data_IF_876144404122
#
_entry.id   IF_876144404122
#
_cell.length_a   1.000
_cell.length_b   1.000
_cell.length_c   1.000
_cell.angle_alpha   90.00
_cell.angle_beta   90.00
_cell.angle_gamma   90.00
#
_symmetry.space_group_name_H-M   'P 1'
#
loop_
_entity.id
_entity.type
_entity.pdbx_description
1 polymer ?
#
# COMPACT_ATOMS: atom_id res chain seq x y z
N UNK A 1 -34.85 -19.87 -3.56
CA UNK A 1 -33.13 -20.07 -3.77
C UNK A 1 -32.79 -21.15 -2.56
N UNK A 2 -32.28 -22.54 -2.89
CA UNK A 2 -31.81 -23.24 -1.47
C UNK A 2 -30.33 -22.29 -1.06
N UNK A 3 -30.97 -22.26 0.13
CA UNK A 3 -29.76 -21.40 0.81
C UNK A 3 -28.32 -22.38 1.09
N UNK A 4 -27.44 -21.51 0.54
CA UNK A 4 -26.14 -21.95 0.35
C UNK A 4 -25.25 -22.08 1.94
N UNK A 5 -24.58 -23.40 1.77
CA UNK A 5 -24.12 -24.50 2.60
C UNK A 5 -23.36 -23.23 3.48
N UNK A 6 -22.75 -22.21 2.72
CA UNK A 6 -21.80 -21.39 3.99
C UNK A 6 -22.60 -20.20 4.85
N UNK A 7 -23.79 -19.85 3.96
CA UNK A 7 -24.72 -19.52 4.39
C UNK A 7 -25.19 -19.71 5.80
N UNK A 8 -25.86 -20.75 5.49
CA UNK A 8 -26.46 -22.02 6.64
C UNK A 8 -25.69 -22.63 7.92
N UNK A 9 -24.46 -22.57 7.48
CA UNK A 9 -23.36 -22.70 8.38
C UNK A 9 -22.97 -21.64 9.09
N UNK A 10 -22.87 -20.48 8.82
CA UNK A 10 -22.40 -19.44 9.37
C UNK A 10 -23.61 -18.83 10.21
N UNK A 11 -24.94 -18.99 9.45
CA UNK A 11 -25.89 -18.67 10.67
C UNK A 11 -25.96 -19.79 12.07
N UNK A 12 -25.85 -20.79 11.75
CA UNK A 12 -25.63 -21.92 13.08
C UNK A 12 -24.57 -21.38 14.21
N UNK A 13 -23.52 -20.99 13.39
CA UNK A 13 -22.85 -20.25 14.86
C UNK A 13 -23.34 -19.88 15.64
N UNK A 14 -22.88 -19.91 17.11
CA UNK A 14 -23.12 -19.19 18.50
C UNK A 14 -22.45 -17.90 18.01
N UNK A 15 -23.48 -16.89 18.76
CA UNK A 15 -23.33 -15.48 18.97
C UNK A 15 -21.73 -15.44 19.97
N UNK A 16 -21.34 -16.41 20.75
CA UNK A 16 -20.96 -16.72 21.81
C UNK A 16 -19.62 -17.54 21.56
N UNK A 17 -19.64 -18.19 20.21
CA UNK A 17 -18.33 -18.89 19.47
C UNK A 17 -16.72 -18.21 19.08
N UNK A 18 -16.23 -19.22 20.54
CA UNK A 18 -14.90 -18.96 20.49
C UNK A 18 -14.04 -18.97 19.32
N UNK A 19 -12.76 -18.59 19.09
CA UNK A 19 -11.76 -19.19 17.67
C UNK A 19 -11.99 -20.30 17.29
N UNK A 20 -12.00 -21.15 18.61
CA UNK A 20 -12.55 -22.78 18.20
C UNK A 20 -13.23 -23.70 17.63
N UNK A 21 -14.41 -23.31 18.23
CA UNK A 21 -16.17 -22.74 17.09
C UNK A 21 -16.07 -22.63 16.16
N UNK A 22 -15.06 -21.52 15.78
CA UNK A 22 -14.86 -20.46 14.55
C UNK A 22 -14.46 -21.60 13.83
N UNK A 23 -13.24 -21.94 13.92
CA UNK A 23 -12.13 -22.57 12.98
C UNK A 23 -12.78 -24.07 12.70
N UNK A 24 -13.39 -25.01 13.51
CA UNK A 24 -13.93 -26.30 13.38
C UNK A 24 -15.51 -25.99 12.72
N UNK A 25 -16.58 -25.59 13.03
CA UNK A 25 -17.46 -25.65 12.73
C UNK A 25 -17.42 -24.40 11.04
N UNK A 26 -17.39 -23.73 11.15
CA UNK A 26 -17.00 -23.01 9.59
C UNK A 26 -15.89 -23.00 9.24
N UNK A 27 -14.72 -22.32 9.53
CA UNK A 27 -13.73 -22.75 8.98
C UNK A 27 -12.97 -23.59 7.90
N UNK A 28 -12.84 -24.61 8.61
CA UNK A 28 -12.23 -25.66 8.11
C UNK A 28 -13.27 -26.22 7.06
N UNK A 29 -14.53 -26.46 7.61
CA UNK A 29 -15.55 -27.44 6.74
C UNK A 29 -15.90 -27.07 6.01
N UNK A 30 -16.30 -25.43 5.46
CA UNK A 30 -16.95 -24.73 5.05
C UNK A 30 -16.01 -23.95 4.02
N UNK A 31 -15.49 -22.89 4.64
CA UNK A 31 -14.96 -21.81 3.85
C UNK A 31 -13.74 -22.32 3.19
N UNK A 32 -13.15 -23.01 3.71
CA UNK A 32 -11.64 -23.92 2.79
C UNK A 32 -12.38 -24.75 2.13
N UNK A 33 -12.79 -25.56 1.98
CA UNK A 33 -13.53 -26.25 0.77
C UNK A 33 -14.16 -25.12 -0.55
N UNK A 34 -15.22 -24.29 0.55
CA UNK A 34 -15.73 -22.98 -1.12
C UNK A 34 -14.62 -22.53 -1.36
N UNK A 35 -13.10 -22.67 -1.16
CA UNK A 35 -11.74 -21.99 -1.51
C UNK A 35 -11.25 -23.25 -2.21
N UNK A 36 -11.64 -24.05 -2.40
CA UNK A 36 -11.01 -25.57 -2.83
C UNK A 36 -9.64 -26.16 -2.33
N UNK A 37 -9.64 -25.95 -0.86
CA UNK A 37 -8.53 -26.39 -0.08
C UNK A 37 -8.79 -27.74 0.02
N UNK A 38 -8.14 -28.50 0.56
CA UNK A 38 -7.91 -29.81 1.02
C UNK A 38 -7.24 -30.21 2.60
N UNK A 39 -7.80 -30.77 2.99
CA UNK A 39 -7.81 -31.56 4.62
C UNK A 39 -6.08 -31.47 4.77
N UNK A 40 -5.38 -31.54 3.81
CA UNK A 40 -3.77 -31.45 4.03
C UNK A 40 -3.22 -30.34 3.39
N UNK A 41 -3.63 -29.60 3.33
CA UNK A 41 -3.53 -27.85 2.74
C UNK A 41 -3.39 -26.81 3.69
N UNK A 42 -3.62 -27.62 4.55
CA UNK A 42 -3.57 -26.14 5.84
C UNK A 42 -3.07 -26.95 7.20
N UNK A 43 -2.39 -25.65 8.03
CA UNK A 43 -1.73 -26.58 9.24
C UNK A 43 -2.49 -25.14 10.76
N UNK A 44 -2.88 -26.14 11.56
CA UNK A 44 -3.48 -25.06 12.77
C UNK A 44 -2.38 -24.69 13.58
N UNK A 45 -2.54 -23.68 14.22
CA UNK A 45 -1.34 -23.31 15.61
C UNK A 45 -0.09 -23.06 15.06
N UNK A 46 0.17 -22.76 13.89
CA UNK A 46 1.22 -22.67 13.01
C UNK A 46 2.28 -21.62 13.25
N UNK A 47 3.35 -22.11 14.13
CA UNK A 47 4.69 -21.36 14.67
C UNK A 47 5.00 -20.60 13.47
N UNK A 48 5.01 -19.11 13.79
CA UNK A 48 5.59 -17.71 12.58
C UNK A 48 7.05 -18.16 12.46
N UNK A 49 7.84 -18.64 12.95
CA UNK A 49 9.43 -18.08 13.69
C UNK A 49 9.64 -16.91 14.54
N UNK A 50 8.70 -16.28 14.87
CA UNK A 50 9.11 -15.31 15.76
C UNK A 50 8.81 -15.79 16.86
N UNK A 51 9.68 -15.79 17.79
CA UNK A 51 9.47 -16.54 18.94
C UNK A 51 8.75 -17.68 19.37
N UNK A 52 7.30 -17.17 20.57
CA UNK A 52 6.64 -18.26 20.50
C UNK A 52 5.39 -17.78 20.03
N UNK A 53 4.96 -17.01 18.69
CA UNK A 53 3.64 -16.59 18.34
C UNK A 53 3.25 -17.41 17.30
N UNK A 54 2.25 -18.07 17.07
CA UNK A 54 1.82 -19.00 15.89
C UNK A 54 0.58 -17.95 16.06
N UNK A 55 -0.02 -18.82 15.05
CA UNK A 55 -1.23 -18.43 14.25
C UNK A 55 -2.28 -19.10 13.90
N UNK A 56 -3.40 -19.44 13.82
CA UNK A 56 -4.35 -20.14 14.00
C UNK A 56 -4.57 -20.97 12.71
N UNK A 57 -4.12 -20.57 12.00
CA UNK A 57 -4.44 -21.17 10.17
C UNK A 57 -3.44 -20.74 9.50
N UNK A 58 -2.62 -21.86 8.93
CA UNK A 58 -1.51 -21.14 7.54
C UNK A 58 -2.00 -22.40 6.54
N UNK A 59 -2.05 -22.02 5.52
CA UNK A 59 -2.70 -22.46 4.04
C UNK A 59 -1.13 -22.25 3.12
N UNK A 60 -1.43 -23.31 2.25
CA UNK A 60 -0.96 -23.31 0.98
C UNK A 60 -1.52 -24.90 0.32
N UNK A 61 -1.29 -24.38 -1.08
CA UNK A 61 -1.85 -25.50 -1.86
C UNK A 61 -0.69 -26.49 -1.99
N UNK A 62 -0.98 -27.53 -2.63
CA UNK A 62 0.20 -28.93 -2.62
C UNK A 62 0.45 -28.25 -3.68
N UNK A 63 1.70 -28.97 -3.97
CA UNK A 63 2.68 -29.28 -5.26
C UNK A 63 2.94 -30.77 -5.08
N UNK A 64 3.20 -31.52 -6.69
CA UNK A 64 3.45 -32.72 -7.30
C UNK A 64 4.65 -33.22 -6.10
N UNK A 65 5.97 -32.52 -5.60
CA UNK A 65 6.96 -33.35 -4.64
C UNK A 65 6.56 -32.73 -3.14
N UNK A 66 5.31 -31.62 -2.58
CA UNK A 66 5.44 -31.42 -1.70
C UNK A 66 3.95 -31.01 -0.89
N UNK A 67 3.62 -31.46 0.37
CA UNK A 67 2.24 -31.66 0.84
C UNK A 67 2.23 -31.09 1.84
N UNK A 68 1.33 -29.72 2.35
CA UNK A 68 1.87 -28.86 3.22
C UNK A 68 1.64 -29.19 4.30
N UNK A 69 0.64 -29.98 4.77
CA UNK A 69 0.44 -30.31 6.11
C UNK A 69 1.72 -30.89 6.79
N UNK A 70 2.56 -31.87 5.69
CA UNK A 70 3.93 -32.67 6.28
C UNK A 70 5.28 -31.64 6.66
N UNK A 71 5.28 -30.76 4.96
CA UNK A 71 6.38 -29.98 5.32
C UNK A 71 6.34 -28.34 6.39
N UNK A 72 4.93 -27.58 6.42
CA UNK A 72 4.60 -26.94 7.06
C UNK A 72 5.58 -25.74 6.74
N UNK A 73 5.90 -25.91 5.58
CA UNK A 73 6.87 -24.52 4.74
C UNK A 73 6.20 -24.01 4.05
N UNK A 74 6.89 -22.62 4.05
CA UNK A 74 6.44 -21.52 2.69
C UNK A 74 4.53 -21.24 2.34
N UNK A 75 4.01 -21.07 3.71
CA UNK A 75 2.42 -20.84 3.37
C UNK A 75 2.05 -19.26 2.56
N UNK A 76 1.38 -19.39 1.78
CA UNK A 76 1.06 -17.89 1.23
C UNK A 76 0.02 -17.52 1.46
N UNK A 77 -0.67 -17.91 2.09
CA UNK A 77 -2.51 -17.57 3.38
C UNK A 77 -2.29 -17.63 4.80
N UNK A 78 -2.57 -17.31 5.67
CA UNK A 78 -2.70 -17.07 7.06
C UNK A 78 -3.70 -16.56 7.34
N UNK A 79 -5.24 -17.29 8.50
CA UNK A 79 -5.77 -16.70 9.53
C UNK A 79 -5.75 -16.56 10.47
N UNK A 80 -6.03 -15.29 10.55
CA UNK A 80 -6.04 -14.98 12.77
C UNK A 80 -7.66 -14.99 12.43
N UNK A 81 -8.07 -15.91 14.00
CA UNK A 81 -9.13 -15.65 14.76
C UNK A 81 -9.45 -14.86 16.17
N UNK A 82 -10.69 -14.67 16.15
CA UNK A 82 -11.00 -14.00 17.31
C UNK A 82 -12.46 -14.48 17.69
N UNK A 83 -12.87 -14.49 18.71
CA UNK A 83 -14.43 -14.92 19.23
C UNK A 83 -14.84 -13.73 18.92
N UNK A 84 -16.32 -14.29 19.10
CA UNK A 84 -16.92 -13.64 18.25
C UNK A 84 -17.79 -12.53 18.56
N UNK A 85 -17.70 -12.46 20.19
CA UNK A 85 -17.96 -11.17 21.23
C UNK A 85 -17.29 -10.35 21.05
N UNK A 86 -15.87 -10.38 20.87
CA UNK A 86 -15.14 -9.10 20.55
C UNK A 86 -15.39 -8.26 20.00
N UNK A 87 -15.59 -6.75 19.95
CA UNK A 87 -16.29 -5.52 19.15
C UNK A 87 -14.96 -5.52 18.33
N UNK A 88 -15.39 -5.73 17.13
CA UNK A 88 -14.75 -5.88 16.15
C UNK A 88 -15.02 -5.01 15.02
N UNK A 89 -15.77 -3.75 15.12
CA UNK A 89 -16.06 -2.53 14.26
C UNK A 89 -14.31 -2.17 14.35
N UNK A 90 -14.41 -1.34 12.55
CA UNK A 90 -13.03 -0.61 12.75
C UNK A 90 -12.78 0.40 13.55
N UNK A 91 -11.55 0.74 14.32
CA UNK A 91 -11.51 1.52 14.78
C UNK A 91 -11.64 0.78 16.52
N UNK A 92 -11.86 0.38 16.71
CA UNK A 92 -12.06 -0.42 18.08
C UNK A 92 -11.04 -0.99 18.85
N UNK A 93 -10.39 -0.72 19.82
CA UNK A 93 -9.31 -1.58 20.33
C UNK A 93 -9.15 -2.52 20.97
N UNK A 94 -9.82 -3.41 20.41
CA UNK A 94 -9.48 -5.20 20.09
C UNK A 94 -9.29 -5.69 18.77
N UNK A 95 -9.74 -4.96 17.81
CA UNK A 95 -9.69 -4.52 16.42
C UNK A 95 -8.30 -4.64 16.26
N UNK A 96 -7.97 -3.08 16.83
CA UNK A 96 -6.34 -2.48 16.55
C UNK A 96 -5.13 -3.34 16.96
N UNK A 97 -5.77 -3.85 18.29
CA UNK A 97 -4.97 -5.13 18.63
C UNK A 97 -4.76 -6.53 17.93
N UNK A 98 -5.57 -6.57 17.30
CA UNK A 98 -6.08 -8.16 16.58
C UNK A 98 -4.45 -8.06 15.48
N UNK A 99 -5.27 -6.50 14.74
CA UNK A 99 -4.41 -5.82 13.43
C UNK A 99 -2.63 -5.81 13.70
N UNK A 100 -2.34 -5.09 14.82
CA UNK A 100 -0.90 -5.45 15.53
C UNK A 100 -0.31 -7.26 15.43
N UNK A 101 -1.20 -7.46 16.28
CA UNK A 101 -1.29 -9.18 16.16
C UNK A 101 -0.27 -9.43 14.77
N UNK A 102 -1.68 -9.69 13.94
CA UNK A 102 -1.17 -9.83 12.44
C UNK A 102 -0.07 -9.36 11.42
N UNK A 103 0.10 -7.94 11.86
CA UNK A 103 1.55 -7.26 11.47
C UNK A 103 2.56 -8.02 12.18
N UNK A 104 2.76 -8.54 13.39
CA UNK A 104 3.85 -9.57 13.56
C UNK A 104 4.45 -10.65 13.00
N UNK A 105 3.08 -11.61 12.61
CA UNK A 105 3.38 -12.66 11.92
C UNK A 105 3.77 -12.07 10.71
N UNK A 106 3.58 -11.30 9.89
CA UNK A 106 4.16 -10.80 8.32
C UNK A 106 5.11 -9.64 8.90
N UNK A 107 5.58 -10.02 9.49
CA UNK A 107 7.05 -9.14 9.78
C UNK A 107 8.17 -9.61 9.51
N UNK A 108 9.28 -8.97 9.03
CA UNK A 108 10.63 -10.04 8.29
C UNK A 108 11.42 -10.99 9.32
N UNK A 109 11.17 -10.71 10.56
CA UNK A 109 11.42 -11.70 11.67
C UNK A 109 10.55 -13.13 12.15
N UNK A 110 9.64 -13.25 11.05
CA UNK A 110 8.45 -14.11 11.06
C UNK A 110 9.06 -15.24 10.02
N UNK A 111 10.33 -15.81 10.61
CA UNK A 111 11.02 -16.66 9.55
C UNK A 111 10.00 -17.17 8.74
N UNK A 112 8.79 -17.94 9.21
CA UNK A 112 8.26 -19.10 8.58
C UNK A 112 6.80 -18.28 7.57
N UNK A 113 6.71 -17.36 8.13
CA UNK A 113 5.78 -16.73 7.18
C UNK A 113 6.23 -15.67 6.25
N UNK A 114 7.56 -15.68 5.93
CA UNK A 114 8.19 -14.90 4.41
C UNK A 114 7.71 -15.14 3.73
N UNK A 115 7.09 -15.97 2.78
CA UNK A 115 6.06 -16.19 1.58
C UNK A 115 4.29 -15.54 1.65
N UNK A 116 4.44 -15.50 2.78
CA UNK A 116 2.88 -15.16 2.85
C UNK A 116 2.39 -14.22 2.12
N UNK A 117 1.58 -14.02 1.04
CA UNK A 117 0.81 -13.07 0.18
C UNK A 117 -0.19 -12.03 1.17
N UNK A 118 -1.10 -12.85 1.60
CA UNK A 118 -2.68 -12.51 2.44
C UNK A 118 -2.59 -13.11 3.62
N UNK A 119 -3.28 -12.37 4.28
CA UNK A 119 -3.93 -12.93 5.26
C UNK A 119 -4.91 -12.45 5.72
N UNK A 120 -5.99 -13.33 6.08
CA UNK A 120 -7.45 -12.70 7.15
C UNK A 120 -7.38 -12.36 8.25
N UNK A 121 -8.39 -11.36 8.82
CA UNK A 121 -8.39 -11.50 10.21
C UNK A 121 -9.58 -11.23 9.95
N UNK A 122 -10.95 -12.36 11.11
CA UNK A 122 -12.10 -12.28 10.95
C UNK A 122 -12.38 -12.95 12.68
N UNK A 123 -13.77 -12.54 13.05
CA UNK A 123 -14.04 -12.72 14.13
C UNK A 123 -15.35 -13.96 14.21
N UNK A 124 -15.45 -14.22 12.92
CA UNK A 124 -16.82 -14.73 12.39
C UNK A 124 -18.04 -14.07 11.66
N UNK A 125 -18.01 -12.96 12.32
CA UNK A 125 -18.96 -11.66 12.35
C UNK A 125 -18.38 -10.42 11.33
N UNK A 126 -17.18 -10.58 11.63
CA UNK A 126 -16.76 -9.50 10.07
C UNK A 126 -15.23 -10.05 10.25
N UNK A 127 -14.56 -9.89 8.35
CA UNK A 127 -13.46 -10.28 7.91
C UNK A 127 -13.15 -9.52 6.84
N UNK A 128 -11.88 -9.21 6.87
CA UNK A 128 -11.04 -8.31 6.33
C UNK A 128 -10.08 -9.22 5.91
N UNK A 129 -9.34 -8.72 4.47
CA UNK A 129 -8.49 -9.32 3.66
C UNK A 129 -7.24 -7.89 3.58
N UNK A 130 -6.17 -8.91 4.49
CA UNK A 130 -4.44 -8.18 4.17
C UNK A 130 -4.07 -8.60 3.31
N UNK A 131 -3.25 -7.63 2.55
CA UNK A 131 -1.95 -7.69 1.23
C UNK A 131 -0.95 -7.36 1.85
N UNK A 132 0.58 -8.40 1.63
CA UNK A 132 1.95 -8.09 1.94
C UNK A 132 2.52 -7.99 0.64
N UNK A 133 3.06 -6.83 0.62
CA UNK A 133 4.03 -6.70 -0.76
C UNK A 133 5.28 -6.39 -0.16
N UNK A 134 6.04 -7.17 0.56
CA UNK A 134 7.55 -7.21 0.68
C UNK A 134 7.19 -7.00 2.36
N UNK A 135 7.90 -5.95 2.56
CA UNK A 135 7.58 -5.37 4.24
C UNK A 135 6.57 -4.84 4.47
N UNK A 136 5.77 -3.80 3.27
CA UNK A 136 4.44 -3.41 3.83
C UNK A 136 3.18 -4.19 3.40
N UNK A 137 2.34 -3.97 4.78
CA UNK A 137 1.37 -5.06 5.00
C UNK A 137 0.09 -3.75 5.63
N UNK A 138 -0.75 -4.08 4.84
CA UNK A 138 -1.90 -3.15 4.69
C UNK A 138 -3.35 -3.94 4.15
N UNK A 139 -4.24 -3.10 4.95
CA UNK A 139 -5.97 -3.72 4.50
C UNK A 139 -6.16 -3.48 3.37
N UNK A 140 -6.07 -4.51 2.16
CA UNK A 140 -6.41 -4.77 1.08
C UNK A 140 -7.78 -4.53 1.00
N UNK A 141 -9.17 -4.87 1.62
CA UNK A 141 -10.74 -4.75 2.27
C UNK A 141 -10.58 -3.80 3.30
N UNK A 142 -12.10 -3.18 3.14
CA UNK A 142 -12.21 -2.71 4.50
C UNK A 142 -12.67 -3.65 5.57
N UNK A 143 -12.76 -3.25 6.49
CA UNK A 143 -13.54 -4.39 7.30
C UNK A 143 -14.87 -4.71 7.77
N UNK A 144 -15.15 -6.03 6.22
CA UNK A 144 -16.26 -6.74 5.98
C UNK A 144 -17.17 -6.84 7.34
N UNK A 145 -18.53 -6.42 7.70
CA UNK A 145 -19.84 -6.81 8.19
C UNK A 145 -20.21 -7.82 7.70
N UNK A 146 -20.00 -9.39 7.89
CA UNK A 146 -21.03 -10.50 7.09
C UNK A 146 -22.36 -10.10 7.89
N UNK A 147 -23.54 -10.28 6.64
CA UNK A 147 -25.04 -10.37 6.61
C UNK A 147 -25.20 -12.14 6.25
N UNK A 148 -26.50 -12.76 6.78
CA UNK A 148 -26.96 -13.50 5.73
C UNK A 148 -27.05 -12.56 4.36
N UNK A 149 -27.15 -11.93 3.86
CA UNK A 149 -27.77 -11.03 2.39
C UNK A 149 -26.37 -11.22 1.86
N UNK A 150 -25.30 -10.70 2.78
CA UNK A 150 -23.95 -10.55 1.69
C UNK A 150 -22.73 -11.64 1.38
N UNK A 151 -23.08 -12.08 2.37
CA UNK A 151 -21.74 -13.34 2.84
C UNK A 151 -21.66 -14.34 1.85
N UNK A 152 -22.23 -14.73 1.33
CA UNK A 152 -21.60 -15.09 -0.57
C UNK A 152 -20.72 -14.66 -1.25
N UNK A 153 -21.35 -13.35 -1.37
CA UNK A 153 -20.91 -12.59 -2.69
C UNK A 153 -19.46 -12.07 -1.86
N UNK A 154 -19.66 -11.56 -0.61
CA UNK A 154 -18.13 -11.16 -0.13
C UNK A 154 -17.38 -11.70 -0.07
N UNK A 155 -17.20 -13.64 0.27
CA UNK A 155 -16.64 -14.60 0.37
C UNK A 155 -15.75 -14.76 -1.05
N UNK A 156 -16.92 -15.14 -1.72
CA UNK A 156 -16.58 -15.52 -3.47
C UNK A 156 -15.51 -14.36 -3.75
N UNK A 157 -15.63 -12.95 -3.19
CA UNK A 157 -14.87 -12.02 -3.70
C UNK A 157 -13.89 -11.77 -3.10
N UNK A 158 -13.71 -12.28 -1.59
CA UNK A 158 -12.36 -12.22 -0.85
C UNK A 158 -11.15 -13.46 -1.92
N UNK A 159 -12.17 -14.92 -2.03
CA UNK A 159 -11.54 -15.76 -2.88
C UNK A 159 -10.73 -15.40 -4.17
N UNK A 160 -12.01 -14.56 -4.75
CA UNK A 160 -11.13 -13.80 -6.39
C UNK A 160 -9.67 -13.30 -6.08
N UNK A 161 -9.57 -12.22 -4.93
CA UNK A 161 -8.48 -11.56 -4.86
C UNK A 161 -6.93 -12.74 -3.99
N UNK A 162 -7.67 -13.21 -3.58
CA UNK A 162 -6.55 -14.85 -2.93
C UNK A 162 -5.60 -15.44 -4.40
N UNK A 163 -6.97 -15.64 -5.04
CA UNK A 163 -6.51 -16.16 -6.43
C UNK A 163 -6.13 -16.29 -7.70
N UNK A 164 -6.48 -14.94 -7.67
CA UNK A 164 -5.34 -13.64 -8.63
C UNK A 164 -5.26 -12.53 -8.58
N UNK A 165 -4.03 -12.74 -7.59
CA UNK A 165 -3.07 -11.70 -6.56
C UNK A 165 -2.46 -10.68 -7.62
N UNK A 166 -2.95 -9.35 -7.79
CA UNK A 166 -2.13 -8.15 -8.61
C UNK A 166 -0.83 -8.55 -7.92
N UNK A 167 -0.01 -8.24 -9.01
CA UNK A 167 1.05 -8.31 -8.74
C UNK A 167 2.40 -6.99 -8.20
N UNK A 168 1.39 -5.92 -8.42
CA UNK A 168 1.50 -4.59 -8.13
C UNK A 168 1.59 -3.55 -7.31
N UNK A 169 2.71 -3.01 -6.40
CA UNK A 169 2.04 -2.28 -5.41
C UNK A 169 1.84 -0.67 -6.11
N UNK A 170 1.06 0.12 -6.01
CA UNK A 170 0.40 1.52 -6.11
C UNK A 170 1.17 1.95 -5.30
N UNK A 171 2.22 3.34 -5.02
CA UNK A 171 2.12 4.26 -4.02
C UNK A 171 2.19 5.50 -4.88
N UNK A 172 1.45 6.19 -3.97
CA UNK A 172 1.48 7.76 -4.03
C UNK A 172 2.20 8.41 -3.22
N UNK A 173 2.99 9.09 -3.97
CA UNK A 173 4.15 10.56 -3.16
C UNK A 173 2.93 11.27 -3.01
N UNK A 174 2.65 11.75 -1.53
CA UNK A 174 1.54 12.46 -1.26
C UNK A 174 2.19 13.67 -0.39
N UNK A 175 1.42 14.87 -0.41
CA UNK A 175 1.79 16.05 0.57
C UNK A 175 1.18 17.33 0.05
N UNK A 176 0.48 18.05 0.57
CA UNK A 176 -0.17 18.99 0.39
C UNK A 176 0.66 20.04 0.21
N UNK A 177 1.95 19.98 1.17
CA UNK A 177 2.85 21.20 0.69
C UNK A 177 3.97 21.41 -0.58
N UNK A 178 3.82 22.16 -1.47
CA UNK A 178 4.74 21.87 -2.27
C UNK A 178 6.19 22.04 -1.80
N UNK A 179 7.36 21.46 -3.01
CA UNK A 179 8.37 21.73 -1.99
C UNK A 179 8.64 21.01 -1.46
N UNK A 180 8.28 19.42 -0.93
CA UNK A 180 8.73 18.68 0.07
C UNK A 180 9.54 17.30 -0.92
N UNK A 181 9.50 17.76 -2.00
CA UNK A 181 10.35 16.80 -2.77
C UNK A 181 9.78 15.21 -3.53
N UNK A 182 8.81 15.44 -3.32
CA UNK A 182 7.52 14.22 -4.41
C UNK A 182 8.46 13.81 -5.57
N UNK A 183 8.22 14.81 -6.42
CA UNK A 183 8.96 14.39 -7.62
C UNK A 183 10.04 13.93 -7.96
N UNK A 184 10.88 14.40 -7.06
CA UNK A 184 12.25 13.80 -6.53
C UNK A 184 12.45 12.25 -6.19
N UNK A 185 11.85 12.29 -5.37
CA UNK A 185 11.73 11.69 -4.26
C UNK A 185 10.71 9.97 -5.56
N UNK A 186 9.76 10.18 -6.26
CA UNK A 186 9.89 9.60 -7.50
C UNK A 186 10.67 9.12 -8.42
N UNK A 187 11.43 9.77 -9.04
CA UNK A 187 11.95 9.76 -9.84
C UNK A 187 13.04 8.58 -9.40
N UNK A 188 13.89 9.00 -8.29
CA UNK A 188 15.26 8.12 -7.43
C UNK A 188 14.67 6.58 -7.06
N UNK A 189 13.41 6.84 -6.61
CA UNK A 189 12.60 5.65 -5.97
C UNK A 189 12.62 4.62 -7.20
N UNK A 190 12.22 5.09 -8.30
CA UNK A 190 11.92 4.60 -9.61
C UNK A 190 13.60 4.04 -10.29
N UNK A 191 14.22 4.86 -10.81
CA UNK A 191 15.31 4.12 -10.94
C UNK A 191 16.29 3.00 -9.83
N UNK A 192 15.90 3.50 -8.44
CA UNK A 192 16.83 2.26 -7.60
C UNK A 192 15.89 1.33 -7.15
N UNK A 193 14.56 0.96 -8.03
CA UNK A 193 13.92 0.26 -7.93
C UNK A 193 13.55 -0.39 -8.89
N UNK A 194 14.42 -0.30 -10.03
CA UNK A 194 14.08 -0.49 -11.71
C UNK A 194 15.55 -1.04 -11.76
N UNK A 195 16.54 -0.60 -10.96
CA UNK A 195 18.22 -0.76 -11.49
C UNK A 195 18.52 -2.61 -11.17
N UNK A 196 19.43 -2.88 -12.05
CA UNK A 196 19.67 -4.97 -11.82
C UNK A 196 20.51 -5.06 -10.61
N UNK A 197 20.24 -5.73 -9.44
CA UNK A 197 21.39 -6.15 -9.17
C UNK A 197 22.91 -6.80 -9.38
N UNK A 198 23.52 -6.27 -8.42
CA UNK A 198 23.73 -5.79 -7.20
C UNK A 198 23.17 -3.93 -7.02
N UNK A 199 23.17 -3.41 -7.72
CA UNK A 199 23.28 -1.68 -8.11
C UNK A 199 21.70 -1.26 -7.39
N UNK A 200 20.52 -2.49 -7.48
CA UNK A 200 19.33 -1.73 -7.15
C UNK A 200 18.77 -3.36 -7.15
N UNK A 201 16.67 -3.42 -7.31
CA UNK A 201 16.07 -4.11 -6.89
C UNK A 201 15.65 -4.88 -8.11
N UNK A 202 15.93 -4.83 -8.84
CA UNK A 202 15.86 -5.23 -10.64
C UNK A 202 14.25 -5.71 -10.46
N UNK A 203 13.29 -4.56 -10.40
CA UNK A 203 11.27 -4.14 -10.44
C UNK A 203 11.29 -3.44 -11.67
N UNK A 204 10.00 -4.45 -12.14
CA UNK A 204 9.51 -3.64 -13.70
C UNK A 204 8.59 -2.39 -12.66
N UNK A 205 8.94 -0.77 -13.08
CA UNK A 205 8.67 -0.23 -12.35
C UNK A 205 7.82 0.94 -13.26
N UNK A 206 6.43 1.46 -12.93
CA UNK A 206 5.78 2.17 -13.76
C UNK A 206 5.94 3.68 -12.80
N UNK A 207 5.83 4.80 -13.39
CA UNK A 207 5.72 6.02 -13.18
C UNK A 207 4.37 6.76 -14.08
N UNK A 208 3.41 7.83 -12.59
CA UNK A 208 2.27 7.54 -13.35
C UNK A 208 2.87 9.50 -12.67
N UNK A 209 3.51 10.57 -13.62
CA UNK A 209 3.42 11.72 -13.63
C UNK A 209 2.11 12.29 -13.81
N UNK A 210 1.18 12.55 -12.70
CA UNK A 210 0.09 13.29 -12.48
C UNK A 210 -0.12 14.57 -12.09
N UNK A 211 0.85 15.27 -12.52
CA UNK A 211 0.95 16.46 -12.08
C UNK A 211 0.61 17.72 -13.50
N UNK A 212 -0.53 18.20 -13.87
CA UNK A 212 -0.76 18.71 -15.25
C UNK A 212 -0.25 19.93 -14.95
N UNK A 213 0.19 20.66 -13.98
CA UNK A 213 0.68 22.26 -13.68
C UNK A 213 2.34 21.87 -13.33
N UNK A 214 2.96 20.80 -13.52
CA UNK A 214 4.54 20.88 -13.18
C UNK A 214 4.46 19.41 -14.22
N UNK A 215 5.54 19.89 -15.69
CA UNK A 215 6.30 18.95 -16.34
C UNK A 215 7.61 18.50 -15.56
N UNK A 216 7.62 18.49 -14.89
CA UNK A 216 9.31 18.59 -13.75
C UNK A 216 9.80 16.88 -14.00
N UNK A 217 9.06 16.19 -14.00
CA UNK A 217 9.26 15.23 -13.97
C UNK A 217 9.38 14.98 -15.61
N UNK A 218 8.78 14.93 -16.24
CA UNK A 218 8.85 14.47 -18.13
C UNK A 218 9.80 15.56 -18.51
N UNK A 219 9.96 16.65 -18.42
CA UNK A 219 10.87 17.84 -19.05
C UNK A 219 12.19 17.18 -18.37
N UNK A 220 12.73 16.56 -16.43
CA UNK A 220 13.72 16.24 -16.52
C UNK A 220 14.17 14.99 -17.37
N UNK A 221 13.41 14.08 -17.70
CA UNK A 221 13.90 12.88 -18.20
C UNK A 221 14.12 12.48 -19.96
N UNK A 222 13.62 14.06 -20.37
CA UNK A 222 14.14 14.45 -22.06
C UNK A 222 13.05 12.92 -23.26
N UNK A 223 11.80 12.75 -22.21
CA UNK A 223 11.09 11.90 -22.83
C UNK A 223 10.48 11.91 -24.28
N UNK A 224 10.15 10.64 -25.23
CA UNK A 224 9.57 11.06 -26.07
C UNK A 224 8.43 11.22 -25.95
N UNK A 225 7.24 11.65 -26.51
CA UNK A 225 6.16 11.95 -26.53
C UNK A 225 5.24 10.54 -26.81
N UNK A 226 4.38 10.21 -26.24
CA UNK A 226 3.76 8.51 -26.45
C UNK A 226 2.49 8.86 -27.66
N UNK A 227 2.19 8.11 -27.82
CA UNK A 227 1.02 7.78 -29.27
C UNK A 227 -0.01 8.24 -28.83
N UNK A 228 -0.41 8.41 -27.36
CA UNK A 228 -1.43 8.55 -26.52
C UNK A 228 -1.15 9.85 -25.79
N UNK A 229 -2.14 11.08 -25.12
CA UNK A 229 -2.55 11.72 -24.29
C UNK A 229 -2.95 11.17 -22.92
N UNK A 230 -2.78 11.22 -21.09
CA UNK A 230 -3.64 10.73 -20.79
C UNK A 230 -5.04 11.55 -20.87
N UNK A 231 -5.42 12.25 -20.62
CA UNK A 231 -6.46 13.13 -20.86
C UNK A 231 -7.47 12.59 -22.27
N UNK A 232 -6.47 12.14 -23.14
CA UNK A 232 -7.83 11.82 -24.63
C UNK A 232 -8.01 9.76 -23.91
N UNK A 233 -7.11 9.23 -23.34
CA UNK A 233 -7.25 8.12 -22.78
C UNK A 233 -8.81 8.04 -22.13
N UNK A 234 -8.25 9.33 -20.87
CA UNK A 234 -9.51 9.20 -19.85
C UNK A 234 -11.00 9.66 -20.43
N UNK A 235 -11.07 10.48 -21.65
CA UNK A 235 -12.52 11.32 -22.47
C UNK A 235 -13.14 9.63 -23.34
N UNK A 236 -11.92 8.65 -23.46
CA UNK A 236 -12.19 7.27 -24.70
C UNK A 236 -11.32 6.35 -23.84
N UNK A 237 -11.66 5.79 -22.96
CA UNK A 237 -10.92 4.33 -22.35
C UNK A 237 -11.23 3.38 -23.04
N UNK A 238 -12.69 3.12 -23.91
CA UNK A 238 -13.37 1.99 -24.29
C UNK A 238 -12.80 1.87 -25.73
N UNK A 239 -12.04 2.77 -26.33
CA UNK A 239 -11.38 2.79 -27.66
C UNK A 239 -10.12 2.77 -27.50
N UNK A 240 -9.43 3.48 -26.59
CA UNK A 240 -8.17 3.49 -26.14
C UNK A 240 -7.64 2.08 -25.42
N UNK A 241 -6.02 2.12 -25.91
CA UNK A 241 -5.25 1.35 -25.08
C UNK A 241 -4.09 2.63 -23.88
N UNK A 242 -4.52 0.87 -22.67
CA UNK A 242 -3.40 2.26 -21.70
C UNK A 242 -1.97 2.35 -21.68
N UNK A 243 -1.86 1.50 -22.66
CA UNK A 243 -0.47 1.01 -23.22
C UNK A 243 -0.23 2.35 -24.04
N UNK A 244 -0.81 2.94 -25.20
CA UNK A 244 -0.54 3.94 -25.78
C UNK A 244 -0.17 5.32 -24.98
N UNK A 245 -0.61 5.34 -23.88
CA UNK A 245 0.13 6.47 -22.92
C UNK A 245 1.24 6.47 -22.24
N UNK A 246 2.05 5.18 -22.62
CA UNK A 246 3.29 4.55 -21.82
C UNK A 246 4.64 5.42 -22.65
N UNK A 247 5.28 5.98 -21.88
CA UNK A 247 6.70 6.50 -22.41
C UNK A 247 7.77 5.53 -22.11
N UNK A 248 8.61 5.28 -22.95
CA UNK A 248 9.84 4.43 -21.96
C UNK A 248 10.95 5.57 -21.79
N UNK A 249 11.77 5.43 -20.81
CA UNK A 249 12.71 6.07 -20.18
C UNK A 249 13.45 4.78 -20.19
N UNK A 250 14.83 5.18 -21.00
CA UNK A 250 15.74 3.73 -20.90
C UNK A 250 17.52 4.45 -21.29
N UNK A 251 18.20 4.15 -20.54
CA UNK A 251 19.46 4.67 -20.29
C UNK A 251 20.74 3.56 -20.66
N UNK A 252 21.41 3.61 -21.35
CA UNK A 252 22.72 2.37 -21.71
C UNK A 252 23.70 2.47 -21.10
N UNK A 253 24.69 1.74 -20.71
CA UNK A 253 25.75 1.68 -20.19
C UNK A 253 26.44 0.13 -19.57
N UNK A 254 27.81 -0.10 -20.49
CA UNK A 254 28.47 -0.89 -20.58
C UNK A 254 27.12 -2.13 -21.06
N UNK A 255 26.75 -1.77 -22.41
CA UNK A 255 25.96 -2.49 -23.23
C UNK A 255 24.68 -3.17 -22.56
N UNK A 256 24.08 -2.86 -21.28
CA UNK A 256 23.40 -3.10 -20.84
C UNK A 256 22.48 -1.76 -20.84
N UNK A 257 21.14 -2.15 -21.02
CA UNK A 257 19.60 -1.30 -20.55
C UNK A 257 19.02 -1.45 -20.08
N UNK A 258 18.93 -0.33 -18.95
CA UNK A 258 18.42 -0.22 -17.75
C UNK A 258 17.23 1.00 -18.02
N UNK A 259 16.42 1.02 -16.53
CA UNK A 259 15.16 2.46 -16.96
C UNK A 259 13.97 1.87 -16.69
N UNK A 260 12.67 2.83 -16.33
CA UNK A 260 11.31 2.19 -16.07
C UNK A 260 10.20 3.19 -17.07
N UNK A 261 9.19 2.23 -17.00
CA UNK A 261 7.98 3.28 -18.04
C UNK A 261 7.43 4.11 -17.05
N UNK A 262 7.13 4.99 -18.00
CA UNK A 262 6.77 6.30 -17.74
C UNK A 262 4.83 6.98 -18.20
N UNK A 263 3.76 6.92 -17.39
CA UNK A 263 3.18 8.11 -17.93
C UNK A 263 3.35 9.83 -17.53
N UNK A 264 3.95 9.96 -18.93
CA UNK A 264 4.01 12.04 -18.85
C UNK A 264 2.95 12.63 -17.98
N UNK A 265 3.48 13.59 -17.69
CA UNK A 265 2.13 14.80 -17.34
C UNK A 265 1.43 15.26 -18.72
N UNK A 266 0.10 15.29 -18.24
CA UNK A 266 -0.35 15.78 -19.69
C UNK A 266 -1.26 17.57 -19.27
N UNK A 267 -0.47 18.38 -19.95
CA UNK A 267 -0.89 19.82 -20.04
C UNK A 267 -2.27 19.96 -20.74
N UNK A 268 -2.96 19.22 -21.01
CA UNK A 268 -4.19 19.30 -21.81
C UNK A 268 -5.52 19.17 -21.25
N UNK A 269 -4.94 18.38 -19.22
CA UNK A 269 -6.36 18.57 -18.42
C UNK A 269 -6.23 19.95 -17.89
N UNK A 270 -5.19 21.00 -18.29
CA UNK A 270 -5.02 22.41 -17.90
C UNK A 270 -6.34 22.92 -18.90
N UNK A 271 -6.34 22.86 -20.13
CA UNK A 271 -7.71 23.51 -20.97
C UNK A 271 -8.81 22.82 -20.99
N UNK A 272 -8.90 21.86 -19.97
CA UNK A 272 -10.20 20.91 -19.89
C UNK A 272 -10.86 21.70 -19.09
N UNK A 273 -12.65 22.19 -19.27
CA UNK A 273 -13.16 22.60 -18.34
C UNK A 273 -13.45 22.10 -16.91
N UNK A 274 -13.78 22.90 -15.88
CA UNK A 274 -14.26 21.96 -14.62
C UNK A 274 -14.99 21.06 -14.55
N UNK A 275 -16.35 20.64 -15.54
CA UNK A 275 -17.35 19.97 -15.54
C UNK A 275 -16.75 18.82 -16.14
N UNK A 276 -15.83 19.13 -16.76
CA UNK A 276 -15.55 17.52 -17.41
C UNK A 276 -14.59 17.38 -16.44
N UNK A 277 -13.49 17.83 -16.08
CA UNK A 277 -12.54 17.31 -15.20
C UNK A 277 -13.75 16.21 -13.71
N UNK A 278 -14.39 17.28 -13.28
CA UNK A 278 -15.04 16.61 -12.30
C UNK A 278 -16.08 14.81 -12.86
N UNK A 279 -16.44 15.02 -14.24
CA UNK A 279 -17.30 14.22 -14.24
C UNK A 279 -16.44 12.66 -14.81
N UNK A 280 -14.97 13.07 -14.89
CA UNK A 280 -14.04 11.80 -14.77
C UNK A 280 -14.33 11.15 -13.61
N UNK A 281 -14.33 11.76 -12.50
CA UNK A 281 -15.25 11.05 -11.22
C UNK A 281 -13.55 10.38 -10.26
N UNK A 282 -13.80 10.46 -8.99
CA UNK A 282 -12.80 9.93 -8.25
C UNK A 282 -12.89 8.03 -8.44
N UNK A 283 -11.19 7.44 -8.91
CA UNK A 283 -11.00 6.09 -9.20
C UNK A 283 -10.96 6.11 -10.71
N UNK A 284 -10.96 7.07 -11.32
CA UNK A 284 -10.69 7.06 -12.66
C UNK A 284 -9.19 6.31 -13.16
N UNK A 285 -8.25 7.06 -12.89
CA UNK A 285 -7.32 6.47 -12.86
C UNK A 285 -6.76 5.21 -12.05
N UNK A 286 -7.72 4.63 -10.93
CA UNK A 286 -7.42 3.29 -10.69
C UNK A 286 -7.94 1.92 -11.72
N UNK A 287 -9.02 2.86 -12.26
CA UNK A 287 -9.90 1.92 -13.28
C UNK A 287 -8.58 1.71 -14.31
N UNK A 288 -8.25 3.09 -14.68
CA UNK A 288 -7.53 3.12 -16.05
C UNK A 288 -5.69 2.16 -16.33
N UNK A 289 -5.74 2.07 -14.67
CA UNK A 289 -4.30 1.85 -14.39
C UNK A 289 -4.47 -0.45 -13.78
N UNK A 290 -5.37 -0.63 -13.96
CA UNK A 290 -6.03 -1.94 -13.34
C UNK A 290 -5.42 -3.54 -14.04
N UNK A 291 -5.47 -3.12 -15.58
CA UNK A 291 -4.60 -3.97 -16.53
C UNK A 291 -2.86 -4.11 -16.57
N UNK A 292 -2.85 -2.95 -16.19
CA UNK A 292 -0.75 -2.82 -15.59
C UNK A 292 -0.53 -3.83 -14.28
N UNK A 293 -1.49 -3.61 -13.07
CA UNK A 293 -1.46 -4.22 -12.10
C UNK A 293 -0.66 -5.71 -12.25
N UNK A 294 -0.77 -5.96 -13.57
CA UNK A 294 -0.51 -7.54 -13.46
C UNK A 294 0.94 -7.56 -13.83
N UNK A 295 1.38 -6.64 -14.78
CA UNK A 295 2.59 -6.36 -15.29
C UNK A 295 3.79 -5.54 -14.38
N UNK A 296 3.74 -5.03 -13.86
CA UNK A 296 4.57 -3.96 -12.84
C UNK A 296 4.68 -4.33 -11.26
N UNK A 297 6.01 -5.01 -10.88
CA UNK A 297 5.81 -4.89 -9.18
C UNK A 297 5.52 -3.54 -8.67
N UNK A 298 5.79 -2.27 -9.42
CA UNK A 298 5.54 -1.14 -8.86
C UNK A 298 4.78 -0.27 -9.58
N UNK A 299 4.04 0.51 -8.85
CA UNK A 299 2.89 1.70 -9.82
C UNK A 299 3.66 3.25 -8.71
N UNK A 300 4.53 3.93 -9.21
CA UNK A 300 4.64 5.31 -8.49
C UNK A 300 3.98 6.17 -8.78
N UNK A 301 3.10 7.08 -8.18
CA UNK A 301 1.95 8.08 -8.87
C UNK A 301 2.60 9.16 -7.94
N UNK A 302 3.09 10.12 -8.51
CA UNK A 302 3.80 11.86 -8.42
C UNK A 302 2.42 12.64 -8.22
N UNK A 303 2.29 13.11 -7.23
CA UNK A 303 0.74 14.03 -7.00
C UNK A 303 0.79 15.40 -7.23
N UNK A 304 0.28 16.45 -7.42
CA UNK A 304 0.60 17.94 -7.34
C UNK A 304 0.54 18.54 -5.94
N UNK A 305 0.55 19.79 -5.68
CA UNK A 305 0.66 19.94 -4.68
C UNK A 305 -0.82 20.44 -4.61
N UNK A 306 -1.80 20.78 -3.99
CA UNK A 306 -3.16 21.34 -3.78
C UNK A 306 -4.07 21.03 -4.81
N UNK A 307 -4.40 20.85 -6.22
CA UNK A 307 -5.35 20.14 -7.09
C UNK A 307 -6.11 19.47 -6.52
N UNK A 308 -7.56 19.68 -6.22
CA UNK A 308 -8.45 18.42 -5.72
C UNK A 308 -8.49 17.77 -6.40
N UNK A 309 -8.42 17.54 -7.87
CA UNK A 309 -9.02 16.61 -8.43
C UNK A 309 -7.84 15.21 -8.50
N UNK A 310 -6.92 16.11 -9.08
CA UNK A 310 -5.48 15.32 -9.52
C UNK A 310 -4.56 14.21 -7.63
N UNK A 311 -4.83 15.07 -6.82
CA UNK A 311 -4.23 14.44 -5.73
C UNK A 311 -5.17 13.63 -5.30
N UNK A 312 -6.53 13.53 -5.20
CA UNK A 312 -8.02 12.75 -4.54
C UNK A 312 -8.04 10.95 -5.46
N UNK A 313 -7.42 11.47 -6.62
CA UNK A 313 -7.79 10.48 -7.79
C UNK A 313 -5.95 9.74 -7.40
N UNK A 314 -5.35 10.43 -7.51
CA UNK A 314 -3.75 9.84 -6.98
C UNK A 314 -3.85 9.01 -5.98
N UNK A 315 -4.42 9.81 -4.75
CA UNK A 315 -4.39 8.78 -4.02
C UNK A 315 -5.57 7.56 -3.90
N UNK A 316 -6.47 7.57 -4.81
CA UNK A 316 -7.38 6.79 -5.04
C UNK A 316 -7.17 5.74 -5.47
N UNK A 317 -6.21 6.16 -6.64
CA UNK A 317 -5.39 4.61 -7.17
C UNK A 317 -4.73 3.88 -6.32
N UNK A 318 -3.88 4.41 -5.52
CA UNK A 318 -2.76 3.88 -4.62
C UNK A 318 -3.16 2.97 -3.39
N UNK A 319 -2.31 1.89 -3.75
CA UNK A 319 -2.52 0.86 -2.24
C UNK A 319 -2.50 1.55 -0.94
N UNK A 320 -1.25 2.19 -1.10
CA UNK A 320 -0.51 3.14 -0.13
C UNK A 320 0.22 4.58 -0.46
N UNK A 321 0.43 5.15 0.42
CA UNK A 321 0.64 6.91 0.51
C UNK A 321 1.90 6.73 1.09
N UNK A 322 2.65 7.10 0.41
CA UNK A 322 4.21 7.36 0.89
C UNK A 322 4.46 8.97 1.01
N UNK A 323 4.66 9.75 2.46
CA UNK A 323 4.81 11.05 2.77
C UNK A 323 5.96 11.65 2.94
N UNK A 324 6.23 11.93 2.02
CA UNK A 324 7.66 13.17 2.66
C UNK A 324 7.35 14.48 2.97
N UNK A 325 7.99 14.86 4.43
CA UNK A 325 7.88 15.93 4.76
C UNK A 325 9.24 16.86 5.17
N UNK A 326 8.91 17.95 5.66
CA UNK A 326 10.19 18.70 5.74
C UNK A 326 10.05 18.95 7.09
N UNK A 327 11.25 18.83 8.30
CA UNK A 327 11.50 19.54 9.69
C UNK A 327 10.78 20.75 9.98
N UNK A 328 11.02 21.98 9.71
CA UNK A 328 11.09 23.19 9.44
C UNK A 328 9.52 23.58 9.41
N UNK A 329 8.37 22.85 9.19
CA UNK A 329 6.97 23.37 9.06
C UNK A 329 6.32 22.90 9.73
N UNK A 330 5.87 23.16 10.59
CA UNK A 330 4.52 22.75 11.68
C UNK A 330 3.42 22.36 10.45
N UNK A 331 3.11 22.90 9.73
CA UNK A 331 2.17 23.15 8.86
C UNK A 331 2.44 21.72 7.68
N UNK A 332 3.63 20.84 7.67
CA UNK A 332 3.98 19.85 7.17
C UNK A 332 3.53 18.68 7.44
N UNK A 333 3.59 18.52 9.31
CA UNK A 333 3.31 17.40 10.11
C UNK A 333 1.68 17.80 10.55
N UNK A 334 1.04 18.88 10.78
CA UNK A 334 -0.18 19.31 10.34
C UNK A 334 -1.10 18.58 9.19
N UNK A 335 -0.65 18.68 7.98
CA UNK A 335 -0.94 18.29 6.93
C UNK A 335 -0.93 16.80 6.58
N UNK A 336 0.05 16.19 6.93
CA UNK A 336 0.25 14.65 7.47
C UNK A 336 -1.20 14.11 8.37
N UNK A 337 -0.99 14.71 9.44
CA UNK A 337 -2.24 14.51 10.35
C UNK A 337 -3.37 14.58 9.50
N UNK A 338 -3.84 15.64 9.03
CA UNK A 338 -5.39 15.95 8.38
C UNK A 338 -5.00 14.62 7.17
N UNK A 339 -4.36 14.50 6.42
CA UNK A 339 -3.99 13.49 5.39
C UNK A 339 -4.75 12.28 6.10
N UNK A 340 -3.83 11.92 7.46
CA UNK A 340 -4.19 10.37 7.58
C UNK A 340 -5.48 10.34 8.45
N UNK A 341 -6.20 11.34 9.23
CA UNK A 341 -7.48 11.31 9.68
C UNK A 341 -8.72 11.92 9.08
N UNK A 342 -8.23 12.28 8.01
CA UNK A 342 -9.55 12.91 7.54
C UNK A 342 -9.67 12.81 5.47
N UNK A 343 -8.17 13.25 5.13
CA UNK A 343 -8.67 12.67 3.47
C UNK A 343 -8.73 11.51 3.09
N UNK A 344 -7.46 10.43 3.60
CA UNK A 344 -7.97 9.27 3.14
C UNK A 344 -9.05 8.47 3.68
N UNK A 345 -9.16 8.45 4.70
CA UNK A 345 -11.00 8.17 5.24
C UNK A 345 -11.69 7.99 4.05
N UNK A 346 -12.21 9.80 3.83
CA UNK A 346 -13.49 10.24 2.77
C UNK A 346 -12.73 9.31 1.49
N UNK A 347 -11.69 9.20 0.83
CA UNK A 347 -11.09 8.96 -0.31
C UNK A 347 -11.55 7.41 -0.22
N UNK A 348 -11.44 6.60 0.83
CA UNK A 348 -11.74 5.38 1.06
C UNK A 348 -13.39 5.22 0.77
N UNK A 349 -14.08 6.22 1.34
CA UNK A 349 -15.66 6.10 0.79
C UNK A 349 -15.65 6.02 -0.33
N UNK A 350 -14.97 6.98 -1.31
CA UNK A 350 -15.26 7.20 -2.75
C UNK A 350 -14.84 5.89 -3.27
N UNK A 351 -13.73 5.31 -2.96
CA UNK A 351 -13.33 4.15 -3.42
C UNK A 351 -14.49 2.84 -3.25
N UNK A 352 -15.23 3.04 -2.06
CA UNK A 352 -15.96 2.01 -2.40
C UNK A 352 -17.25 2.46 -2.80
N UNK A 353 -17.64 3.55 -3.55
CA UNK A 353 -18.70 3.75 -4.47
C UNK A 353 -18.61 3.11 -5.96
N UNK A 354 -17.31 2.92 -6.24
CA UNK A 354 -17.28 1.62 -7.64
C UNK A 354 -16.42 0.90 -7.46
N UNK A 355 -15.80 0.26 -6.13
CA UNK A 355 -15.25 -0.79 -5.67
C UNK A 355 -15.66 -1.16 -4.23
N UNK A 356 -17.17 -1.97 -3.72
CA UNK A 356 -17.53 -1.49 -2.37
C UNK A 356 -16.68 -1.92 -1.12
N UNK A 357 -15.63 -3.24 -1.44
CA UNK A 357 -14.93 -3.82 -0.69
C UNK A 357 -13.24 -3.05 -0.17
N UNK A 358 -13.40 -2.25 -0.89
CA UNK A 358 -11.99 -1.49 -0.79
C UNK A 358 -11.55 -1.42 0.43
N UNK A 359 -10.01 -1.42 0.63
CA UNK A 359 -9.68 -0.52 2.21
C UNK A 359 -9.44 1.16 1.86
N UNK A 360 -9.41 1.69 2.66
CA UNK A 360 -8.98 3.37 2.59
C UNK A 360 -7.43 3.37 2.12
N UNK A 361 -6.93 4.05 1.09
CA UNK A 361 -5.70 4.34 0.86
C UNK A 361 -4.22 4.21 2.05
N UNK A 362 -3.80 3.29 2.50
CA UNK A 362 -2.71 2.99 3.64
C UNK A 362 -1.63 4.13 3.75
N UNK A 363 -1.71 4.76 4.68
CA UNK A 363 -0.71 5.59 5.17
C UNK A 363 0.89 4.98 5.12
N UNK A 364 1.81 5.24 4.80
CA UNK A 364 3.13 4.73 4.94
C UNK A 364 3.47 5.84 6.16
N UNK A 365 4.46 4.73 7.18
CA UNK A 365 5.36 6.04 8.10
C UNK A 365 5.83 7.25 7.39
N UNK A 366 5.55 8.51 7.49
CA UNK A 366 6.38 9.67 7.53
C UNK A 366 7.95 9.48 7.53
N UNK A 367 8.56 10.60 6.72
CA UNK A 367 9.79 10.38 6.56
C UNK A 367 10.21 11.90 6.40
N UNK A 368 11.59 12.16 6.48
CA UNK A 368 11.83 13.20 6.52
C UNK A 368 12.66 13.51 5.38
N UNK A 369 13.17 14.72 4.69
CA UNK A 369 13.42 14.34 3.13
C UNK A 369 13.86 16.10 3.26
N UNK A 370 15.73 15.99 3.01
CA UNK A 370 16.76 17.06 2.61
C UNK A 370 16.99 18.08 3.14
N UNK A 371 17.25 18.07 5.01
CA UNK A 371 18.08 19.22 5.55
C UNK A 371 18.64 18.31 6.76
N UNK A 372 19.70 18.79 6.37
CA UNK A 372 20.82 18.55 7.58
C UNK A 372 20.33 19.54 8.59
N UNK A 373 19.50 19.15 10.27
CA UNK A 373 19.24 19.84 11.13
C UNK A 373 20.06 19.84 12.53
N UNK A 374 20.19 21.51 12.96
CA UNK A 374 20.32 21.06 14.61
C UNK A 374 19.91 19.75 15.17
N UNK A 375 20.49 19.54 16.14
CA UNK A 375 19.86 18.75 17.53
C UNK A 375 18.56 19.47 18.42
N UNK A 376 18.67 20.87 17.90
CA UNK A 376 17.45 21.71 19.01
C UNK A 376 16.35 21.86 17.59
N UNK A 377 16.56 21.58 16.41
CA UNK A 377 15.55 21.71 15.64
C UNK A 377 14.76 20.37 15.57
N UNK A 378 15.91 19.17 15.81
CA UNK A 378 15.24 18.02 15.78
C UNK A 378 13.85 17.99 16.80
N UNK A 379 14.65 18.61 18.12
CA UNK A 379 13.80 18.40 18.97
C UNK A 379 12.70 19.08 19.40
N UNK A 380 12.85 20.50 18.67
CA UNK A 380 11.26 21.59 18.37
C UNK A 380 10.53 20.30 17.17
N UNK A 381 11.00 20.17 16.51
CA UNK A 381 9.91 19.09 15.58
C UNK A 381 9.37 17.91 16.39
N UNK A 382 10.24 17.00 17.18
CA UNK A 382 10.00 16.27 17.77
C UNK A 382 8.57 17.12 18.87
N UNK A 383 8.73 17.81 19.51
CA UNK A 383 8.11 18.37 20.68
C UNK A 383 6.37 18.90 19.80
N UNK A 384 6.72 19.60 18.42
CA UNK A 384 5.70 19.55 17.71
C UNK A 384 4.69 18.16 17.10
N UNK A 385 5.26 17.32 16.92
CA UNK A 385 4.95 16.01 16.85
C UNK A 385 3.69 15.26 17.92
N UNK A 386 4.85 15.26 18.99
CA UNK A 386 4.13 14.84 20.18
C UNK A 386 2.75 15.67 20.28
N UNK A 387 3.06 16.63 20.17
CA UNK A 387 1.30 17.83 20.61
C UNK A 387 1.01 17.52 19.43
N UNK A 388 1.15 17.21 17.89
CA UNK A 388 -0.14 16.74 17.55
C UNK A 388 -0.75 15.48 17.69
N UNK A 389 0.44 13.99 18.04
CA UNK A 389 -0.28 13.06 18.17
C UNK A 389 -1.16 13.22 19.48
N UNK A 390 -0.79 14.08 20.46
CA UNK A 390 -1.37 14.21 21.96
C UNK A 390 -2.86 14.82 21.40
N UNK A 391 -3.16 15.57 20.79
CA UNK A 391 -4.16 16.34 20.28
C UNK A 391 -5.17 15.34 19.38
N UNK A 392 -4.63 14.95 18.59
CA UNK A 392 -5.92 14.02 17.38
C UNK A 392 -5.95 12.49 18.24
N UNK A 393 -5.11 12.41 19.54
CA UNK A 393 -5.85 11.37 19.89
C UNK A 393 -6.53 11.36 21.06
N UNK A 394 -6.92 12.26 21.12
CA UNK A 394 -7.96 13.53 22.39
C UNK A 394 -9.05 13.18 21.78
N UNK A 395 -9.00 14.25 20.51
CA UNK A 395 -10.49 14.86 19.55
C UNK A 395 -10.80 13.54 18.84
N UNK A 396 -10.13 12.69 17.93
CA UNK A 396 -9.98 11.90 16.87
C UNK A 396 -10.14 10.31 17.27
N UNK A 397 -9.60 10.10 18.49
CA UNK A 397 -9.12 8.87 19.01
C UNK A 397 -8.67 8.03 18.32
N UNK A 398 -7.43 8.61 17.11
CA UNK A 398 -6.98 8.08 16.52
C UNK A 398 -5.38 8.43 16.98
N UNK A 399 -4.64 7.17 17.01
CA UNK A 399 -2.97 6.80 17.30
C UNK A 399 -2.07 7.25 16.07
N UNK A 400 -2.03 8.51 16.11
CA UNK A 400 -0.29 8.88 14.99
C UNK A 400 0.79 8.55 15.63
N UNK A 401 1.08 7.44 16.55
CA UNK A 401 2.00 7.35 16.91
C UNK A 401 2.89 6.38 15.37
N UNK A 402 2.27 5.23 15.33
CA UNK A 402 2.89 4.42 14.35
C UNK A 402 2.82 4.84 13.02
N UNK A 403 3.13 6.36 12.58
CA UNK A 403 2.86 7.27 11.40
C UNK A 403 4.42 7.31 11.43
N UNK A 404 4.54 8.71 12.91
CA UNK A 404 5.67 9.36 12.57
C UNK A 404 6.70 8.23 13.63
N UNK A 405 6.63 7.58 14.59
CA UNK A 405 7.33 6.63 15.05
C UNK A 405 7.40 5.66 15.20
N UNK A 406 7.60 4.35 13.65
CA UNK A 406 7.40 3.46 13.62
C UNK A 406 8.05 2.36 14.12
N UNK A 407 9.34 2.68 14.61
CA UNK A 407 9.64 1.73 15.70
C UNK A 407 9.39 1.89 16.76
N UNK A 408 8.58 2.89 17.13
CA UNK A 408 7.96 2.97 18.84
C UNK A 408 7.61 1.97 19.59
N UNK A 409 7.85 1.47 20.57
CA UNK A 409 6.67 0.54 21.58
C UNK A 409 7.15 0.88 22.79
N UNK A 410 6.28 0.46 23.79
CA UNK A 410 6.30 0.85 25.21
C UNK A 410 7.15 -0.03 26.20
N UNK A 411 7.98 -0.55 25.44
CA UNK A 411 9.68 -1.49 25.99
C UNK A 411 10.39 -0.44 25.51
N UNK A 412 10.39 0.38 24.12
CA UNK A 412 11.73 1.08 23.41
C UNK A 412 11.05 2.43 22.82
N UNK A 413 10.43 3.22 23.52
CA UNK A 413 10.19 4.22 22.97
C UNK A 413 11.61 5.17 22.19
N UNK A 414 11.48 4.57 20.97
CA UNK A 414 12.28 4.97 19.74
C UNK A 414 11.22 5.99 19.46
N UNK A 415 11.91 7.26 18.96
CA UNK A 415 11.21 8.79 18.62
C UNK A 415 11.74 9.03 17.03
N UNK A 416 12.92 7.76 16.25
CA UNK A 416 13.21 8.21 15.45
C UNK A 416 12.37 8.30 13.88
N UNK A 417 12.64 9.13 13.45
CA UNK A 417 11.93 9.27 11.94
C UNK A 417 13.33 8.94 10.99
N UNK A 418 13.12 8.23 9.74
CA UNK A 418 13.60 8.13 8.63
C UNK A 418 13.92 9.20 8.02
N UNK A 419 15.13 9.32 7.81
CA UNK A 419 15.59 10.93 6.86
C UNK A 419 16.64 10.37 5.97
N UNK A 420 15.83 11.16 4.63
CA UNK A 420 16.58 11.24 3.32
C UNK A 420 17.58 12.21 4.06
N UNK A 421 18.76 12.34 3.60
CA UNK A 421 20.14 13.46 3.91
C UNK A 421 19.68 14.54 2.53
N UNK A 422 20.38 15.51 2.97
CA UNK A 422 20.16 17.15 1.94
C UNK A 422 21.59 16.71 0.91
N UNK A 423 20.53 17.14 -0.11
CA UNK A 423 21.21 16.89 -1.14
C UNK A 423 21.99 18.26 -1.97
N UNK A 424 23.23 18.26 -1.91
CA UNK A 424 24.16 18.64 -3.46
C UNK A 424 24.00 18.12 -4.77
N UNK A 425 23.50 16.71 -5.20
CA UNK A 425 24.08 15.71 -6.25
C UNK A 425 22.65 15.83 -6.72
N UNK A 426 21.63 16.27 -6.31
CA UNK A 426 20.05 16.02 -7.28
C UNK A 426 20.01 17.10 -7.81
N UNK A 427 20.65 18.67 -7.60
CA UNK A 427 20.94 19.69 -8.11
C UNK A 427 21.34 19.97 -9.10
N UNK A 428 22.23 18.96 -9.07
CA UNK A 428 23.13 18.85 -10.46
C UNK A 428 22.80 17.85 -11.15
N UNK A 429 21.69 16.68 -10.46
CA UNK A 429 21.00 15.50 -11.54
C UNK A 429 19.83 16.05 -12.62
N UNK A 430 19.34 16.92 -11.58
CA UNK A 430 18.60 18.09 -12.50
C UNK A 430 19.09 18.86 -13.90
N UNK A 431 20.21 19.03 -13.60
CA UNK A 431 20.74 19.73 -15.06
C UNK A 431 21.45 18.62 -16.47
N UNK A 432 21.23 17.27 -15.40
CA UNK A 432 21.85 16.37 -16.31
C UNK A 432 21.11 15.15 -17.08
N UNK A 433 19.33 15.82 -16.62
CA UNK A 433 18.49 15.07 -17.18
C UNK A 433 18.33 13.84 -17.19
N UNK A 434 18.52 13.26 -16.05
CA UNK A 434 19.17 11.52 -15.37
C UNK A 434 18.48 11.66 -13.88
N UNK A 435 17.71 10.48 -13.42
CA UNK A 435 17.59 10.50 -11.82
C UNK A 435 18.96 10.04 -10.91
N UNK A 436 19.02 10.61 -10.03
CA UNK A 436 20.30 11.05 -9.58
C UNK A 436 21.10 9.33 -8.90
N UNK A 437 20.05 8.72 -8.52
CA UNK A 437 20.66 6.95 -8.59
C UNK A 437 21.34 6.69 -9.76
N UNK A 438 21.21 7.23 -10.66
CA UNK A 438 22.23 6.56 -12.03
C UNK A 438 23.53 7.32 -11.77
N UNK A 439 23.75 8.26 -11.12
CA UNK A 439 24.98 9.08 -11.73
C UNK A 439 25.82 9.49 -10.20
N UNK A 440 24.99 9.13 -9.03
CA UNK A 440 25.55 9.49 -7.85
C UNK A 440 25.68 8.02 -6.70
N UNK A 441 26.83 7.87 -6.43
CA UNK A 441 26.62 6.65 -5.43
C UNK A 441 26.02 6.88 -4.38
N UNK A 442 25.81 8.03 -3.64
CA UNK A 442 25.46 8.21 -2.64
C UNK A 442 23.83 8.01 -2.50
N UNK A 443 23.72 9.10 -3.42
CA UNK A 443 22.28 8.97 -3.81
C UNK A 443 21.65 7.99 -3.83
N UNK A 444 22.38 6.20 -4.31
CA UNK A 444 21.96 4.95 -4.82
C UNK A 444 21.67 4.50 -3.08
N UNK A 445 22.66 4.69 -2.45
CA UNK A 445 22.41 4.38 -0.85
C UNK A 445 21.51 4.57 0.13
N UNK A 446 21.25 5.79 -0.08
CA UNK A 446 20.21 7.04 0.57
C UNK A 446 18.67 6.08 -0.25
N UNK A 447 18.63 5.85 -1.56
CA UNK A 447 17.53 5.47 -1.96
C UNK A 447 17.30 3.81 -2.36
N UNK A 448 18.34 3.23 -1.47
CA UNK A 448 18.77 1.82 -1.03
C UNK A 448 18.02 2.11 0.23
N UNK A 449 18.39 2.57 0.95
CA UNK A 449 17.76 2.34 2.64
C UNK A 449 16.52 2.97 2.64
N UNK A 450 15.99 4.12 2.12
CA UNK A 450 14.44 3.99 1.72
C UNK A 450 13.77 2.96 1.19
N UNK A 451 14.23 2.61 0.48
CA UNK A 451 13.52 1.02 -0.22
C UNK A 451 13.20 0.38 0.97
N UNK A 452 14.67 -0.51 1.52
CA UNK A 452 14.98 -1.27 2.25
C UNK A 452 13.73 -0.76 3.82
N UNK A 453 13.62 0.51 4.31
CA UNK A 453 12.79 0.77 5.40
C UNK A 453 11.81 0.97 4.67
N UNK A 454 10.98 0.78 3.50
CA UNK A 454 9.58 1.02 3.37
C UNK A 454 8.80 -0.09 2.84
N UNK A 455 10.02 -0.89 1.70
CA UNK A 455 8.99 -1.77 0.50
C UNK A 455 10.05 -3.22 0.50
N UNK A 456 11.12 -3.40 0.73
CA UNK A 456 11.74 -4.67 1.23
C UNK A 456 12.57 -5.41 2.30
#
# INVERSE_FOLDING_TARGET
MTESNLKKTWLALSNEAIEGDILTQFIIPVLLPSWDFENNEFCIEYPTGKGGDKVDLAIRKNNNTDNFAHSKSNPFLIIELKKRMVDFSTGSKDYQKAVLQLKRYLSPSATNCKTVRWAILTNGNYIQLFRRHGKVVYPYTENILLTSDNIDQKISLIKKYIYQPEKCLSVALYNNKGGVGKTTTTINLAGILSLPAPFGFNKKVLVVDFDPNQKDLSDLLNLKAPPLKLSQFFLDYKNNNIEDVISKYRLKANSKVFGFDIIPADDQFLEMDRNTINSLGIGTLRKSLSSLRSIYDYILIDSPPGNEFFNKDAIAASDVVLMPSKHNGIASFKNAASAITKIFPSIGEKRRTYQPELGNPFPLPIFFNGEQISNAAKQQAQDAINKIIKQIKTEDKIDLTPFFFPKYTNAHKNLEIFELPNYAYIASASFSKRPAVFTSKKAREYYTDLVREYFI
#
